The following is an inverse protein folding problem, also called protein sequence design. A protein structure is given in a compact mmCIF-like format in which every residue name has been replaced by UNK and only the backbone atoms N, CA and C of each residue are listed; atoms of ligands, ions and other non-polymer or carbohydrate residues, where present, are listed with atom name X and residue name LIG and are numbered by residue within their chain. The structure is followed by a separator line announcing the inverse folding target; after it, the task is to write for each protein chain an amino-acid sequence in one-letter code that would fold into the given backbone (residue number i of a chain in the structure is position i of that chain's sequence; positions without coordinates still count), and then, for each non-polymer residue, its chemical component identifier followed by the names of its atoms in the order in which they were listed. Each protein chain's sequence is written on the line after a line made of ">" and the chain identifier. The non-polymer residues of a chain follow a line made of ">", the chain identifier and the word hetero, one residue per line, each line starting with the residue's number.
data_IF_622469537089
#
_entry.id   IF_622469537089
#
_cell.length_a   1.000
_cell.length_b   1.000
_cell.length_c   1.000
_cell.angle_alpha   90.00
_cell.angle_beta   90.00
_cell.angle_gamma   90.00
#
_symmetry.space_group_name_H-M   'P 1'
#
loop_
_entity.id
_entity.type
_entity.pdbx_description
1 polymer ?
#
# COMPACT_ATOMS: atom_id res chain seq x y z
N UNK A 1 -1.15 -37.79 22.96
CA UNK A 1 -2.39 -37.90 21.72
C UNK A 1 -2.18 -37.10 20.94
N UNK A 2 -1.17 -36.56 20.27
CA UNK A 2 -0.75 -35.19 19.54
C UNK A 2 -0.41 -35.71 17.91
N UNK A 3 -1.72 -36.22 17.41
CA UNK A 3 -1.31 -36.19 15.86
C UNK A 3 -2.59 -35.21 15.77
N UNK A 4 -1.78 -34.58 14.65
CA UNK A 4 -2.58 -34.37 13.33
C UNK A 4 -2.17 -32.21 12.65
N UNK A 5 -0.96 -31.90 13.05
CA UNK A 5 -0.02 -31.19 12.39
C UNK A 5 1.18 -31.82 11.70
N UNK A 6 1.38 -32.74 10.88
CA UNK A 6 2.33 -33.28 9.87
C UNK A 6 1.78 -33.03 8.66
N UNK A 7 0.61 -32.37 8.23
CA UNK A 7 0.33 -32.02 6.52
C UNK A 7 0.39 -30.64 6.11
N UNK A 8 0.93 -29.74 5.96
CA UNK A 8 1.26 -28.99 5.34
C UNK A 8 2.70 -28.36 5.02
N UNK A 9 3.12 -29.32 5.22
CA UNK A 9 4.43 -29.30 4.06
C UNK A 9 4.21 -29.55 2.67
N UNK A 10 4.44 -28.00 1.82
CA UNK A 10 4.90 -27.66 0.78
C UNK A 10 4.45 -26.04 0.36
N UNK A 11 6.00 -25.58 0.05
CA UNK A 11 6.72 -25.59 -0.68
C UNK A 11 8.20 -25.29 -0.73
N UNK A 12 8.27 -26.47 -1.03
CA UNK A 12 10.19 -26.41 -0.68
C UNK A 12 10.62 -25.78 -1.80
N UNK A 13 12.04 -25.30 -1.27
CA UNK A 13 13.05 -24.97 -2.13
C UNK A 13 13.12 -23.58 -2.72
N UNK A 14 14.02 -22.35 -1.54
CA UNK A 14 14.79 -22.33 -2.54
C UNK A 14 16.44 -22.14 -1.73
N UNK A 15 16.71 -23.17 -2.84
CA UNK A 15 18.29 -23.70 -3.06
C UNK A 15 18.57 -22.00 -3.66
N UNK A 16 19.98 -21.60 -3.19
CA UNK A 16 21.26 -21.34 -3.67
C UNK A 16 20.94 -19.85 -4.26
N UNK A 17 21.33 -19.08 -3.31
CA UNK A 17 21.60 -17.30 -3.44
C UNK A 17 23.38 -17.64 -3.71
N UNK A 18 24.14 -18.39 -4.24
CA UNK A 18 25.20 -18.15 -5.20
C UNK A 18 26.66 -17.12 -4.11
N UNK A 19 27.94 -18.04 -3.33
CA UNK A 19 28.58 -18.08 -3.83
C UNK A 19 29.97 -19.08 -3.41
N UNK A 20 31.16 -19.32 -3.43
CA UNK A 20 31.67 -20.76 -3.37
C UNK A 20 32.38 -20.67 -2.70
N UNK A 21 32.63 -22.44 -2.15
CA UNK A 21 33.15 -23.13 -1.34
C UNK A 21 34.31 -22.91 -0.80
N UNK A 22 34.76 -23.40 0.73
CA UNK A 22 35.79 -23.60 1.34
C UNK A 22 35.69 -24.51 2.14
N UNK A 23 36.36 -25.80 2.35
CA UNK A 23 35.95 -27.22 2.70
C UNK A 23 35.80 -27.37 4.17
N UNK A 24 35.25 -27.91 4.40
CA UNK A 24 35.10 -29.14 6.00
C UNK A 24 36.54 -29.64 6.38
N UNK A 25 36.50 -29.33 7.89
CA UNK A 25 37.24 -30.06 8.54
C UNK A 25 36.63 -29.74 10.18
N UNK A 26 36.50 -31.00 11.08
CA UNK A 26 36.33 -31.22 12.36
C UNK A 26 35.39 -30.49 13.50
N UNK A 27 34.36 -31.62 13.83
CA UNK A 27 34.26 -32.39 15.07
C UNK A 27 33.53 -31.09 16.23
N UNK A 28 32.36 -31.32 17.20
CA UNK A 28 31.79 -31.45 17.65
C UNK A 28 31.96 -30.44 19.01
N UNK A 29 31.60 -29.24 18.53
CA UNK A 29 31.43 -28.22 19.63
C UNK A 29 30.17 -26.99 19.27
N UNK A 30 29.65 -27.25 18.10
CA UNK A 30 28.54 -26.28 17.42
C UNK A 30 27.37 -26.89 17.77
N UNK A 31 26.87 -26.95 19.03
CA UNK A 31 25.40 -26.93 19.70
C UNK A 31 24.82 -26.03 20.07
N UNK A 32 25.77 -24.91 20.52
CA UNK A 32 25.63 -24.03 21.53
C UNK A 32 25.71 -22.58 21.08
N UNK A 33 25.88 -22.51 19.73
CA UNK A 33 25.98 -21.40 18.58
C UNK A 33 25.29 -21.15 17.34
N UNK A 34 24.46 -22.19 17.84
CA UNK A 34 23.19 -22.10 16.36
C UNK A 34 22.06 -21.65 16.11
N UNK A 35 22.07 -20.60 17.48
CA UNK A 35 20.59 -19.33 17.56
C UNK A 35 21.45 -17.81 17.25
N UNK A 36 21.90 -17.46 16.66
CA UNK A 36 22.32 -16.25 16.51
C UNK A 36 22.58 -15.50 15.42
N UNK A 37 22.47 -16.30 13.92
CA UNK A 37 22.59 -15.84 12.63
C UNK A 37 21.61 -16.01 11.39
N UNK A 38 20.36 -16.62 12.11
CA UNK A 38 19.73 -16.38 10.96
C UNK A 38 17.78 -15.78 11.12
N UNK A 39 18.24 -15.07 11.91
CA UNK A 39 16.86 -13.80 11.08
C UNK A 39 17.04 -13.77 9.80
N UNK A 40 16.05 -14.72 9.57
CA UNK A 40 15.89 -14.51 7.52
C UNK A 40 14.85 -13.67 7.64
N UNK A 41 15.59 -12.21 6.74
CA UNK A 41 14.21 -11.35 6.92
C UNK A 41 13.54 -11.85 5.64
N UNK A 42 12.00 -12.35 6.17
CA UNK A 42 10.96 -12.40 5.51
C UNK A 42 10.65 -11.00 5.21
N UNK A 43 10.75 -11.09 3.30
CA UNK A 43 10.50 -9.75 2.74
C UNK A 43 9.20 -9.65 2.70
N UNK A 44 8.16 -8.67 2.86
CA UNK A 44 7.02 -8.24 2.94
C UNK A 44 6.51 -8.79 1.22
N UNK A 45 4.90 -8.48 0.74
CA UNK A 45 4.52 -9.13 -0.02
C UNK A 45 4.89 -7.57 -1.27
N UNK A 46 5.11 -6.54 -0.76
CA UNK A 46 5.38 -4.91 -1.30
C UNK A 46 6.85 -5.65 -1.95
N UNK A 47 7.86 -6.03 -1.16
CA UNK A 47 9.36 -5.79 -1.33
C UNK A 47 9.40 -6.96 -2.72
N UNK A 48 8.63 -8.20 -2.47
CA UNK A 48 8.70 -9.33 -3.33
C UNK A 48 8.17 -9.01 -4.97
N UNK A 49 6.78 -8.12 -4.63
CA UNK A 49 6.54 -7.70 -5.94
C UNK A 49 7.28 -6.65 -7.03
N UNK A 50 7.92 -5.62 -5.62
CA UNK A 50 9.24 -4.99 -5.99
C UNK A 50 9.70 -5.63 -7.22
N UNK A 51 10.52 -6.80 -6.20
CA UNK A 51 11.69 -7.98 -6.67
C UNK A 51 11.41 -8.14 -8.38
N UNK A 52 10.65 -8.55 -8.29
CA UNK A 52 9.56 -9.49 -9.53
C UNK A 52 9.56 -8.70 -10.61
N UNK A 53 9.27 -7.37 -10.48
CA UNK A 53 9.36 -6.08 -11.35
C UNK A 53 10.52 -5.41 -12.13
N UNK A 54 11.32 -5.31 -10.58
CA UNK A 54 12.75 -5.26 -11.70
C UNK A 54 13.40 -6.26 -12.33
N UNK A 55 12.78 -7.35 -12.22
CA UNK A 55 13.78 -8.82 -12.99
C UNK A 55 13.27 -8.55 -14.21
N UNK A 56 12.31 -7.95 -14.11
CA UNK A 56 11.14 -8.44 -15.30
C UNK A 56 11.99 -7.13 -16.83
N UNK A 57 11.61 -7.71 -17.78
CA UNK A 57 12.25 -7.26 -19.10
C UNK A 57 11.29 -6.00 -19.76
N UNK A 58 10.58 -5.82 -19.13
CA UNK A 58 9.40 -5.03 -19.41
C UNK A 58 10.05 -3.22 -19.47
N UNK A 59 9.73 -2.73 -20.81
CA UNK A 59 9.93 -1.30 -21.04
C UNK A 59 9.39 -0.45 -20.52
N UNK A 60 7.79 -0.71 -20.14
CA UNK A 60 6.86 0.10 -18.83
C UNK A 60 6.50 -0.70 -17.68
N UNK A 61 7.18 -0.42 -16.41
CA UNK A 61 6.99 -1.31 -15.49
C UNK A 61 6.33 -0.45 -14.23
N UNK A 62 5.58 -1.17 -13.77
CA UNK A 62 5.14 -0.66 -12.14
C UNK A 62 5.92 -1.34 -11.55
N UNK A 63 7.36 -0.52 -10.72
CA UNK A 63 8.07 -1.14 -9.34
C UNK A 63 7.30 -0.34 -8.00
N UNK A 64 6.49 -0.73 -7.74
CA UNK A 64 5.85 -0.95 -6.47
C UNK A 64 6.75 -0.25 -5.44
N UNK A 65 6.42 0.98 -4.86
CA UNK A 65 6.74 1.32 -4.00
C UNK A 65 6.09 1.04 -2.34
N UNK A 66 6.89 0.98 -1.71
CA UNK A 66 6.65 0.10 -0.31
C UNK A 66 7.12 1.35 0.95
N UNK A 67 6.26 1.28 1.75
CA UNK A 67 6.01 1.89 2.78
C UNK A 67 7.23 1.46 3.97
N UNK A 68 7.85 1.62 4.71
CA UNK A 68 8.78 1.29 5.75
C UNK A 68 8.50 0.10 6.97
N UNK A 69 7.23 -0.28 6.64
CA UNK A 69 6.05 -1.22 7.17
C UNK A 69 6.09 -2.45 6.22
N UNK A 70 6.51 -1.92 5.11
CA UNK A 70 6.35 -2.95 3.78
C UNK A 70 5.01 -3.18 2.91
N UNK A 71 3.82 -2.50 3.95
CA UNK A 71 2.78 -1.84 2.66
C UNK A 71 2.90 -1.23 1.71
N UNK A 72 2.23 -1.49 0.70
CA UNK A 72 2.33 -0.83 -0.38
C UNK A 72 1.86 0.85 -0.49
N UNK A 73 2.73 1.50 -0.91
CA UNK A 73 2.36 3.38 -1.04
C UNK A 73 1.14 3.48 -2.28
N UNK A 74 0.34 4.68 -1.15
CA UNK A 74 -0.71 4.84 -1.82
C UNK A 74 -0.38 5.15 -3.49
N UNK A 75 0.47 6.46 -3.45
CA UNK A 75 0.73 6.53 -4.83
C UNK A 75 1.66 5.73 -5.54
N UNK A 76 1.20 5.17 -6.67
CA UNK A 76 2.29 4.13 -7.80
C UNK A 76 2.01 4.53 -9.15
N UNK A 77 3.41 4.77 -9.64
CA UNK A 77 3.52 5.16 -10.42
C UNK A 77 4.01 4.29 -11.89
N UNK A 78 4.22 4.29 -13.00
CA UNK A 78 4.91 3.53 -14.33
C UNK A 78 5.58 4.53 -14.74
N UNK A 79 7.12 3.46 -14.33
CA UNK A 79 8.64 4.17 -15.10
C UNK A 79 8.38 3.96 -16.39
N UNK A 80 9.03 5.42 -16.87
CA UNK A 80 9.09 5.43 -18.51
C UNK A 80 7.14 5.87 -19.15
N UNK A 81 6.56 5.94 -18.25
CA UNK A 81 5.35 6.53 -18.48
C UNK A 81 4.75 7.91 -17.16
N UNK A 82 3.74 8.82 -17.62
CA UNK A 82 2.67 9.76 -16.64
C UNK A 82 2.04 8.49 -15.87
N UNK A 83 1.83 7.82 -15.99
CA UNK A 83 0.26 7.41 -15.58
C UNK A 83 1.05 6.99 -13.98
N UNK A 84 0.14 7.46 -12.98
CA UNK A 84 -0.41 6.91 -11.69
C UNK A 84 -1.69 6.01 -11.35
N UNK A 85 -1.57 5.56 -10.49
CA UNK A 85 -2.74 4.72 -9.78
C UNK A 85 -2.73 4.95 -8.09
N UNK A 86 -3.74 5.05 -7.51
CA UNK A 86 -4.11 4.68 -5.85
C UNK A 86 -4.33 3.40 -5.96
N UNK A 87 -3.19 2.90 -4.59
CA UNK A 87 -3.18 1.90 -3.95
C UNK A 87 -3.68 1.71 -2.61
N UNK A 88 -4.37 0.82 -2.42
CA UNK A 88 -4.31 0.31 -0.78
C UNK A 88 -2.93 -0.41 -0.08
N UNK A 89 -3.17 -0.35 0.97
CA UNK A 89 -1.90 -1.13 1.72
C UNK A 89 -1.59 -2.43 1.17
N UNK A 90 -2.67 -3.27 0.82
CA UNK A 90 -3.00 -4.33 0.88
C UNK A 90 -2.23 -5.08 -1.08
N UNK A 91 -2.17 -4.07 -1.72
CA UNK A 91 -1.90 -3.92 -3.28
C UNK A 91 -2.77 -4.18 -3.78
N UNK A 92 -4.47 -4.01 -3.43
CA UNK A 92 -5.29 -3.39 -4.73
C UNK A 92 -5.31 -2.19 -4.86
N UNK A 93 -5.79 -2.33 -5.98
CA UNK A 93 -6.02 -0.57 -6.86
C UNK A 93 -7.42 -0.19 -6.32
N UNK A 94 -7.86 1.35 -6.72
CA UNK A 94 -8.45 2.22 -5.79
C UNK A 94 -9.32 2.33 -7.02
N UNK A 95 -8.34 3.03 -8.52
CA UNK A 95 -9.04 3.71 -9.49
C UNK A 95 -8.28 2.69 -10.86
N UNK A 96 -8.47 3.50 -11.88
CA UNK A 96 -7.55 3.00 -12.92
C UNK A 96 -6.26 4.06 -13.06
N UNK A 97 -5.54 3.87 -14.31
CA UNK A 97 -4.20 4.35 -14.41
C UNK A 97 -4.76 5.78 -14.87
N UNK A 98 -3.81 6.85 -14.10
CA UNK A 98 -4.59 8.24 -14.97
C UNK A 98 -3.07 9.10 -15.14
N UNK A 99 -3.28 9.79 -15.88
CA UNK A 99 -1.94 10.89 -16.05
C UNK A 99 -2.06 12.06 -15.21
N UNK A 100 -3.39 12.53 -14.82
CA UNK A 100 -4.03 13.52 -13.94
C UNK A 100 -3.91 13.15 -12.67
N UNK A 101 -3.89 12.10 -12.06
CA UNK A 101 -3.37 11.67 -10.70
C UNK A 101 -1.83 12.00 -10.19
N UNK A 102 -1.46 12.99 -9.15
CA UNK A 102 -0.22 13.38 -8.45
C UNK A 102 -0.39 13.33 -7.19
N UNK A 103 -1.55 12.94 -6.61
CA UNK A 103 -1.26 12.41 -5.17
C UNK A 103 -2.67 11.16 -4.98
N UNK A 104 -2.72 10.89 -3.44
CA UNK A 104 -3.39 9.83 -3.56
C UNK A 104 -4.78 9.98 -2.19
N UNK A 105 -4.05 11.46 -1.72
CA UNK A 105 -4.42 11.70 -0.33
C UNK A 105 -6.14 11.29 -0.30
N UNK A 106 -6.76 12.10 -0.96
CA UNK A 106 -8.07 12.49 -1.10
C UNK A 106 -9.06 11.07 -1.53
N UNK A 107 -8.33 10.10 -2.97
CA UNK A 107 -8.93 9.10 -3.32
C UNK A 107 -8.65 8.14 -2.45
N UNK A 108 -7.68 8.34 -1.28
CA UNK A 108 -7.54 7.01 -0.18
C UNK A 108 -8.75 7.56 0.79
N UNK A 109 -8.92 8.65 0.92
CA UNK A 109 -9.88 8.87 2.28
C UNK A 109 -11.45 8.28 1.49
N UNK A 110 -11.63 8.89 0.30
CA UNK A 110 -12.73 8.61 -0.04
C UNK A 110 -13.23 7.33 0.00
N UNK A 111 -12.31 6.07 -0.12
CA UNK A 111 -11.94 4.72 -0.22
C UNK A 111 -12.47 4.39 1.42
N UNK A 112 -11.74 4.54 1.90
CA UNK A 112 -11.60 4.53 3.15
C UNK A 112 -13.47 4.92 3.94
N UNK A 113 -13.99 6.10 3.40
CA UNK A 113 -14.51 6.45 4.03
C UNK A 113 -16.34 6.10 2.89
N UNK A 114 -16.02 5.33 1.89
CA UNK A 114 -17.21 4.45 1.11
C UNK A 114 -16.93 2.99 2.19
N UNK A 115 -15.88 2.29 2.44
CA UNK A 115 -15.91 1.51 3.09
C UNK A 115 -16.44 1.09 4.20
N UNK A 116 -16.78 2.57 5.11
CA UNK A 116 -16.95 2.51 6.51
C UNK A 116 -18.68 2.89 6.37
N UNK A 117 -19.05 3.27 5.25
CA UNK A 117 -20.53 3.47 5.10
C UNK A 117 -21.07 1.85 4.22
N UNK A 118 -20.08 1.34 3.29
CA UNK A 118 -20.40 -0.25 3.62
C UNK A 118 -20.74 -1.14 4.93
N UNK A 119 -20.27 -0.44 5.51
CA UNK A 119 -20.31 -1.33 6.95
C UNK A 119 -20.84 -0.73 8.19
N UNK A 120 -21.97 0.06 7.49
CA UNK A 120 -23.53 0.69 8.38
C UNK A 120 -22.89 1.59 8.97
N UNK A 121 -21.61 2.39 9.34
CA UNK A 121 -20.98 3.95 9.76
C UNK A 121 -21.71 4.89 9.30
N UNK A 122 -22.22 5.43 10.48
CA UNK A 122 -22.95 6.61 9.17
C UNK A 122 -22.54 7.67 10.71
N UNK A 123 -22.75 8.72 9.70
CA UNK A 123 -22.33 10.10 10.20
C UNK A 123 -21.20 10.66 10.34
N UNK A 124 -20.18 9.42 9.43
CA UNK A 124 -18.78 10.25 9.02
C UNK A 124 -18.79 10.77 7.81
N UNK A 125 -17.85 12.18 7.46
CA UNK A 125 -17.49 12.89 6.46
C UNK A 125 -17.23 11.82 5.31
N UNK A 126 -17.97 12.15 3.96
CA UNK A 126 -17.44 11.39 2.75
C UNK A 126 -17.14 12.68 1.86
N UNK A 127 -15.18 12.85 1.71
CA UNK A 127 -15.35 13.61 1.00
C UNK A 127 -14.93 13.76 -0.73
N UNK A 128 -15.16 14.71 -1.32
CA UNK A 128 -15.46 15.33 -2.61
C UNK A 128 -13.75 15.48 -3.35
N UNK A 129 -13.54 14.51 -4.42
CA UNK A 129 -11.91 14.45 -4.64
C UNK A 129 -11.56 14.95 -6.13
N UNK A 130 -11.43 15.68 -6.63
CA UNK A 130 -10.67 15.79 -7.81
C UNK A 130 -9.81 14.78 -8.14
N UNK A 131 -9.59 15.07 -9.74
CA UNK A 131 -8.78 13.98 -10.46
C UNK A 131 -7.56 13.58 -10.04
N UNK A 132 -6.86 14.60 -10.00
CA UNK A 132 -5.26 15.01 -9.82
C UNK A 132 -5.42 13.86 -8.34
N UNK A 133 -6.38 13.76 -7.66
CA UNK A 133 -6.38 13.22 -5.88
C UNK A 133 -6.64 14.34 -5.20
N UNK A 134 -6.26 15.56 -5.53
CA UNK A 134 -5.93 16.67 -4.75
C UNK A 134 -7.87 16.62 -3.76
N UNK A 135 -8.32 17.38 -2.68
CA UNK A 135 -9.47 17.57 -2.63
C UNK A 135 -9.87 18.27 -2.82
N UNK A 136 -11.53 18.27 -3.49
CA UNK A 136 -12.30 19.56 -4.21
C UNK A 136 -12.37 20.58 -3.34
N UNK A 137 -12.49 21.77 -3.43
CA UNK A 137 -12.43 23.14 -3.00
C UNK A 137 -12.97 22.82 -2.12
N UNK A 138 -14.85 22.49 -3.05
CA UNK A 138 -16.24 22.75 -1.88
C UNK A 138 -16.10 21.52 -1.55
N UNK A 139 -16.34 21.28 0.25
CA UNK A 139 -16.32 19.94 0.46
C UNK A 139 -17.78 20.45 1.26
N UNK A 140 -19.02 19.11 1.62
CA UNK A 140 -20.10 19.03 2.06
C UNK A 140 -20.37 17.95 2.79
N UNK A 141 -20.63 18.17 4.11
CA UNK A 141 -20.78 17.15 4.95
C UNK A 141 -22.35 16.31 4.50
N UNK A 142 -22.73 15.19 3.93
CA UNK A 142 -24.00 15.09 3.64
C UNK A 142 -25.36 14.97 4.94
N UNK A 143 -24.78 14.41 5.83
CA UNK A 143 -25.55 14.04 7.05
C UNK A 143 -25.74 15.00 7.73
N UNK A 144 -25.08 16.26 7.73
CA UNK A 144 -25.22 17.45 8.66
C UNK A 144 -26.01 18.81 7.67
N UNK A 145 -25.38 18.74 6.31
CA UNK A 145 -26.44 19.76 4.95
C UNK A 145 -24.77 20.69 5.11
N UNK A 146 -24.07 20.26 5.78
CA UNK A 146 -23.49 21.76 6.22
C UNK A 146 -21.81 21.73 4.90
N UNK A 147 -21.91 22.62 4.25
CA UNK A 147 -20.59 22.76 3.29
C UNK A 147 -19.28 24.00 3.88
N UNK A 148 -18.29 23.58 3.40
CA UNK A 148 -17.20 24.28 3.54
C UNK A 148 -16.03 24.26 2.57
N UNK A 149 -15.36 25.53 2.66
CA UNK A 149 -13.99 25.71 1.37
C UNK A 149 -12.54 25.09 1.93
N UNK A 150 -12.16 23.83 1.10
CA UNK A 150 -11.31 23.42 1.45
C UNK A 150 -10.19 23.70 0.57
N UNK A 151 -8.76 23.85 1.49
CA UNK A 151 -7.67 23.27 0.51
C UNK A 151 -7.23 21.91 -0.82
N UNK A 152 -6.30 22.11 -1.37
CA UNK A 152 -5.50 20.71 -2.00
C UNK A 152 -5.64 19.51 -0.74
N UNK A 153 -5.22 19.95 0.08
CA UNK A 153 -5.26 18.65 1.20
C UNK A 153 -5.82 18.67 2.27
N UNK A 154 -7.38 19.43 1.88
CA UNK A 154 -8.50 18.68 2.66
C UNK A 154 -8.46 19.94 3.90
N UNK A 155 -7.87 20.45 4.62
CA UNK A 155 -7.71 21.27 5.72
C UNK A 155 -9.11 22.66 4.85
N UNK A 156 -9.67 22.83 6.11
CA UNK A 156 -10.17 23.66 5.94
C UNK A 156 -10.21 24.94 6.32
N UNK A 157 -10.41 26.13 5.38
CA UNK A 157 -10.15 27.02 5.13
C UNK A 157 -11.22 28.51 5.14
N UNK A 158 -12.56 28.10 5.38
CA UNK A 158 -13.63 28.98 5.62
C UNK A 158 -14.50 28.16 6.82
N UNK A 159 -15.50 29.09 7.09
CA UNK A 159 -16.66 28.56 8.41
C UNK A 159 -17.85 27.92 7.10
N UNK A 160 -17.95 27.16 8.38
CA UNK A 160 -19.07 26.07 7.68
C UNK A 160 -20.39 26.76 7.61
N UNK A 161 -21.56 26.72 6.36
CA UNK A 161 -22.63 27.16 5.85
C UNK A 161 -23.38 26.22 5.65
N UNK A 162 -24.98 26.52 5.49
CA UNK A 162 -25.97 25.28 5.28
C UNK A 162 -26.08 26.00 4.23
N UNK A 163 -26.17 24.72 3.25
CA UNK A 163 -26.39 25.41 1.63
C UNK A 163 -25.41 25.70 0.42
N UNK A 164 -25.55 26.60 -0.21
CA UNK A 164 -24.65 26.90 -1.46
C UNK A 164 -23.44 27.58 -0.84
N UNK A 165 -22.17 27.10 -1.00
CA UNK A 165 -20.98 28.16 -0.42
C UNK A 165 -20.21 28.08 -1.93
N UNK A 166 -19.54 29.09 -2.43
CA UNK A 166 -18.57 29.37 -3.69
C UNK A 166 -17.23 29.69 -2.83
N UNK A 167 -16.45 28.58 -3.76
CA UNK A 167 -14.92 28.44 -3.34
C UNK A 167 -14.16 28.15 -5.11
#
# INVERSE_FOLDING_TARGET
>A
MWYALCFYYIRSCCLICSEPLIAMKSFCVILAVSCCLAVACAKTQCEEHRERELKSNTKVKLVPRCTSNGDYEALQCFEGSNFCMCWRPDGSHINAPSNAIKTCACHVHLDNAIAKSHKGMVGHLIPKCNEDGTYAKKQCSGSMGLCWCADEKGNRVSEQVRGHIEC
#
